data_IF_721815468532
#
_entry.id   IF_721815468532
#
_cell.length_a   1.000
_cell.length_b   1.000
_cell.length_c   1.000
_cell.angle_alpha   90.00
_cell.angle_beta   90.00
_cell.angle_gamma   90.00
#
_symmetry.space_group_name_H-M   'P 1'
#
loop_
_entity.id
_entity.type
_entity.pdbx_description
1 polymer ?
#
# COMPACT_ATOMS: atom_id res chain seq x y z
N UNK A 1 5.85 -13.29 5.77
CA UNK A 1 4.61 -14.22 5.08
C UNK A 1 4.23 -15.69 5.90
N UNK A 2 3.35 -16.06 6.52
CA UNK A 2 3.08 -17.56 6.81
C UNK A 2 3.06 -18.34 5.27
N UNK A 3 3.51 -19.58 5.20
CA UNK A 3 3.34 -20.38 3.88
C UNK A 3 2.33 -20.70 3.26
N UNK A 4 1.92 -20.82 2.52
CA UNK A 4 0.43 -20.73 1.73
C UNK A 4 -0.35 -21.85 2.29
N UNK A 5 -1.51 -21.30 2.38
CA UNK A 5 -2.43 -21.93 3.86
C UNK A 5 -3.98 -22.36 2.96
N UNK A 6 -4.11 -23.51 3.00
CA UNK A 6 -4.99 -24.51 2.46
C UNK A 6 -6.34 -23.47 2.86
N UNK A 7 -7.39 -23.57 2.02
CA UNK A 7 -8.64 -22.84 2.83
C UNK A 7 -9.06 -21.90 2.95
N UNK A 8 -7.55 -20.70 2.60
CA UNK A 8 -7.49 -19.66 3.11
C UNK A 8 -8.88 -18.40 2.99
N UNK A 9 -9.23 -17.77 3.25
CA UNK A 9 -10.29 -16.29 3.00
C UNK A 9 -9.29 -15.66 2.71
N UNK A 10 -10.33 -15.00 1.97
CA UNK A 10 -8.72 -13.01 2.08
C UNK A 10 -9.38 -12.63 2.61
N UNK A 11 -8.61 -11.68 3.32
CA UNK A 11 -8.63 -10.66 4.45
C UNK A 11 -8.41 -9.42 4.16
N UNK A 12 -8.78 -8.23 3.86
CA UNK A 12 -8.61 -6.92 3.49
C UNK A 12 -8.57 -6.17 4.88
N UNK A 13 -7.50 -5.07 5.14
CA UNK A 13 -7.05 -4.04 5.56
C UNK A 13 -7.16 -2.77 5.11
N UNK A 14 -8.11 -2.04 5.39
CA UNK A 14 -7.64 -0.23 5.54
C UNK A 14 -6.83 0.25 6.37
N UNK A 15 -5.70 1.08 6.12
CA UNK A 15 -4.71 1.11 6.64
C UNK A 15 -5.02 2.65 6.77
N UNK A 16 -4.45 3.80 7.92
CA UNK A 16 -4.61 5.33 8.15
C UNK A 16 -2.59 5.32 8.16
N UNK A 17 -1.93 5.45 7.28
CA UNK A 17 -0.60 6.13 7.04
C UNK A 17 -0.17 7.32 7.79
N UNK A 18 0.99 7.66 8.13
CA UNK A 18 1.52 8.66 8.52
C UNK A 18 2.23 9.47 7.30
N UNK A 19 2.51 10.84 7.03
CA UNK A 19 3.15 11.37 5.99
C UNK A 19 3.67 12.48 6.44
N UNK A 20 4.38 12.98 5.61
CA UNK A 20 4.92 13.81 5.82
C UNK A 20 4.50 15.56 5.58
N UNK A 21 4.49 16.21 5.86
CA UNK A 21 4.22 17.61 5.82
C UNK A 21 2.98 18.05 3.90
N UNK A 22 3.74 17.90 3.19
CA UNK A 22 3.43 17.96 1.91
C UNK A 22 2.12 16.89 1.24
N UNK A 23 2.03 15.48 2.36
CA UNK A 23 1.08 14.55 2.00
C UNK A 23 1.85 13.12 1.87
N UNK A 24 3.35 13.70 1.59
CA UNK A 24 4.40 12.61 1.19
C UNK A 24 4.58 11.20 1.82
N UNK A 25 4.04 10.49 1.39
CA UNK A 25 3.53 8.71 2.15
C UNK A 25 4.91 7.49 0.93
N UNK A 26 4.87 6.44 1.81
CA UNK A 26 4.85 5.37 1.05
C UNK A 26 4.27 3.87 2.03
N UNK A 27 4.18 2.69 1.15
CA UNK A 27 4.35 1.56 1.74
C UNK A 27 5.51 0.53 1.04
N UNK A 28 6.06 -0.37 1.72
CA UNK A 28 7.02 -1.31 1.33
C UNK A 28 6.41 -2.81 1.82
N UNK A 29 7.16 -3.45 0.62
CA UNK A 29 7.11 -4.91 1.31
C UNK A 29 7.99 -5.21 0.96
N UNK A 30 8.91 -6.08 2.28
CA UNK A 30 10.16 -6.51 2.25
C UNK A 30 9.92 -7.82 1.94
N UNK A 31 11.42 -8.36 1.61
CA UNK A 31 11.49 -9.73 1.79
C UNK A 31 13.32 -10.26 2.01
N UNK A 32 13.45 -10.25 3.05
CA UNK A 32 14.95 -10.40 3.38
C UNK A 32 15.28 -11.90 3.36
N UNK A 33 14.36 -12.64 3.54
CA UNK A 33 14.34 -14.51 3.48
C UNK A 33 14.12 -15.15 2.24
N UNK A 34 15.17 -15.26 1.56
CA UNK A 34 15.11 -15.88 0.46
C UNK A 34 16.02 -17.21 0.36
N UNK A 35 15.97 -17.75 1.76
CA UNK A 35 16.97 -19.08 2.07
C UNK A 35 18.12 -18.73 0.71
N UNK A 36 18.35 -18.68 -0.52
CA UNK A 36 19.33 -19.17 -1.34
C UNK A 36 19.52 -17.80 -2.08
N UNK A 37 18.30 -17.20 -2.32
CA UNK A 37 17.93 -15.74 -3.43
C UNK A 37 18.70 -14.91 -2.63
N UNK A 38 18.60 -13.76 -3.88
CA UNK A 38 18.95 -12.67 -3.05
C UNK A 38 17.72 -11.64 -2.92
N UNK A 39 17.91 -10.52 -1.35
CA UNK A 39 16.89 -10.16 -0.78
C UNK A 39 16.18 -9.03 -1.83
N UNK A 40 14.86 -8.97 -1.82
CA UNK A 40 13.90 -8.40 -2.61
C UNK A 40 12.89 -7.67 -1.67
N UNK A 41 12.86 -6.78 -1.94
CA UNK A 41 12.03 -5.52 -2.05
C UNK A 41 11.18 -4.84 -2.85
N UNK A 42 9.99 -4.10 -2.59
CA UNK A 42 9.10 -3.33 -3.12
C UNK A 42 8.37 -2.63 -2.62
N UNK A 43 9.15 -1.14 -3.35
CA UNK A 43 8.41 0.06 -2.22
C UNK A 43 7.25 0.93 -3.54
N UNK A 44 6.19 0.86 -3.09
CA UNK A 44 5.44 2.48 -3.48
C UNK A 44 5.13 3.79 -2.85
N UNK A 45 5.75 4.44 -3.44
CA UNK A 45 5.78 6.23 -3.14
C UNK A 45 4.45 6.52 -3.59
N UNK A 46 4.13 7.59 -2.73
CA UNK A 46 2.89 8.62 -3.44
C UNK A 46 2.38 9.72 -2.40
N UNK A 47 1.42 9.99 -2.47
CA UNK A 47 0.68 11.87 -1.84
C UNK A 47 -0.60 10.82 -1.48
N UNK A 48 -0.79 10.99 -0.26
CA UNK A 48 -2.16 10.94 0.84
C UNK A 48 -3.48 11.93 -0.03
N UNK A 49 -2.65 13.17 -0.25
CA UNK A 49 -3.63 14.29 -1.26
C UNK A 49 -3.94 13.73 -2.45
N UNK A 50 -3.30 12.88 -2.91
CA UNK A 50 -3.87 12.26 -4.44
C UNK A 50 -4.51 11.23 -4.04
N UNK A 51 -4.24 10.20 -3.48
CA UNK A 51 -4.55 8.84 -3.08
C UNK A 51 -5.25 9.15 -1.54
N UNK A 52 -5.57 8.93 -0.48
CA UNK A 52 -5.72 9.53 0.61
C UNK A 52 -5.82 8.32 1.44
N UNK A 53 -6.21 6.88 0.94
CA UNK A 53 -6.59 5.84 1.58
C UNK A 53 -5.27 4.69 0.92
N UNK A 54 -5.03 3.85 1.84
CA UNK A 54 -4.70 2.69 1.17
C UNK A 54 -5.18 1.33 1.74
N UNK A 55 -5.10 0.56 0.79
CA UNK A 55 -6.04 -1.08 1.51
C UNK A 55 -5.04 -2.17 1.05
N UNK A 56 -4.88 -2.63 1.79
CA UNK A 56 -3.87 -4.07 2.00
C UNK A 56 -5.25 -5.70 1.59
N UNK A 57 -4.75 -5.77 0.26
CA UNK A 57 -5.65 -7.26 0.55
C UNK A 57 -4.46 -8.10 0.28
N UNK A 58 -5.23 -9.33 1.41
CA UNK A 58 -4.08 -10.52 2.00
C UNK A 58 -4.53 -11.58 0.82
N UNK A 59 -4.17 -12.32 0.57
CA UNK A 59 -4.69 -14.05 0.12
C UNK A 59 -3.10 -14.82 -0.70
N UNK A 60 -3.02 -15.38 1.22
CA UNK A 60 -2.20 -16.49 1.52
C UNK A 60 -2.47 -17.91 1.09
N UNK A 61 -3.73 -17.94 0.05
CA UNK A 61 -4.40 -19.45 -0.21
C UNK A 61 -3.00 -19.93 -0.49
N UNK A 62 -3.06 -21.39 -0.61
CA UNK A 62 -2.47 -22.54 -1.76
C UNK A 62 -3.21 -22.52 -3.33
N UNK A 63 -2.47 -21.95 -3.99
CA UNK A 63 -2.78 -22.43 -5.25
C UNK A 63 -2.82 -19.92 -5.56
N UNK A 64 -3.12 -19.16 -4.84
CA UNK A 64 -3.42 -17.62 -4.88
C UNK A 64 -2.49 -17.32 -3.55
N UNK A 65 -1.45 -17.29 -4.11
CA UNK A 65 -0.42 -16.33 -2.92
C UNK A 65 -0.31 -14.99 -2.98
N UNK A 66 -0.87 -14.08 -3.01
CA UNK A 66 -0.45 -12.58 -3.17
C UNK A 66 -0.88 -11.88 -2.46
N UNK A 67 -0.56 -10.65 -2.64
CA UNK A 67 -0.37 -9.26 -1.30
C UNK A 67 -0.63 -7.88 -2.66
N UNK A 68 -2.34 -7.51 -1.91
CA UNK A 68 -2.11 -6.16 -2.75
C UNK A 68 -1.93 -5.32 -1.87
N UNK A 69 -1.11 -4.83 -2.21
CA UNK A 69 -0.95 -2.99 -1.82
C UNK A 69 -1.61 -1.77 -2.70
N UNK A 70 -2.54 -1.48 -2.32
CA UNK A 70 -3.46 -0.52 -3.01
C UNK A 70 -3.56 0.37 -2.70
N UNK A 71 -2.87 1.83 -2.98
CA UNK A 71 -3.52 3.05 -2.96
C UNK A 71 -4.17 3.23 -3.83
N UNK A 72 -5.47 4.09 -3.16
CA UNK A 72 -6.53 4.74 -3.73
C UNK A 72 -7.24 5.78 -3.75
N UNK A 73 -7.76 6.65 -4.12
CA UNK A 73 -8.73 7.68 -4.10
C UNK A 73 -10.35 7.50 -3.72
N UNK A 74 -10.51 6.22 -3.02
CA UNK A 74 -11.72 5.64 -2.78
C UNK A 74 -11.25 4.18 -1.56
N UNK A 75 -11.80 3.99 -0.96
CA UNK A 75 -12.61 2.72 -0.03
C UNK A 75 -13.15 1.79 -1.18
N UNK A 76 -12.90 0.56 -1.51
CA UNK A 76 -12.91 -0.41 -2.50
C UNK A 76 -14.72 -1.12 -1.46
N UNK A 77 -15.11 -0.41 -0.85
CA UNK A 77 -16.70 -0.97 -0.86
C UNK A 77 -17.21 -0.73 -1.07
N UNK A 78 -17.54 -0.25 -2.73
CA UNK A 78 -18.42 0.03 -3.64
C UNK A 78 -19.07 1.55 -3.54
N UNK A 79 -19.82 1.78 -4.76
CA UNK A 79 -19.94 2.83 -4.83
C UNK A 79 -21.46 3.26 -4.05
N UNK A 80 -22.29 2.83 -3.78
CA UNK A 80 -23.59 2.91 -2.98
C UNK A 80 -23.01 3.50 -1.47
N UNK A 81 -22.44 1.92 -0.59
CA UNK A 81 -22.07 2.18 0.69
C UNK A 81 -21.05 3.85 0.61
N UNK A 82 -20.24 4.08 -0.52
CA UNK A 82 -19.29 5.13 -0.26
C UNK A 82 -20.06 6.53 -0.44
N UNK A 83 -21.63 6.22 -1.17
CA UNK A 83 -22.50 7.62 -1.14
C UNK A 83 -23.22 7.66 0.45
N UNK A 84 -23.44 6.42 0.49
CA UNK A 84 -24.18 6.53 1.77
C UNK A 84 -23.64 7.30 3.37
N UNK A 85 -21.93 6.99 2.88
CA UNK A 85 -21.14 7.45 3.71
C UNK A 85 -20.77 8.57 3.65
N UNK A 86 -21.01 9.37 2.47
CA UNK A 86 -20.55 10.57 2.43
C UNK A 86 -19.06 10.52 1.80
N UNK A 87 -18.61 9.57 1.25
CA UNK A 87 -17.07 9.42 0.96
C UNK A 87 -16.72 9.23 -0.37
N UNK A 88 -17.95 8.65 -1.51
CA UNK A 88 -18.03 8.78 -2.71
C UNK A 88 -17.25 9.72 -3.09
N UNK A 89 -15.79 9.99 -3.91
CA UNK A 89 -15.04 10.97 -4.40
C UNK A 89 -15.74 11.69 -5.75
N UNK A 90 -16.20 12.69 -5.84
CA UNK A 90 -16.43 13.39 -6.90
C UNK A 90 -15.38 14.23 -7.44
N UNK A 91 -15.50 14.44 -8.70
CA UNK A 91 -14.63 15.54 -9.97
C UNK A 91 -15.73 16.50 -10.54
N UNK A 92 -15.26 17.71 -10.58
CA UNK A 92 -16.60 18.57 -10.67
C UNK A 92 -15.99 18.28 -12.83
N UNK A 93 -16.78 18.95 -14.05
CA UNK A 93 -16.64 19.37 -15.27
C UNK A 93 -15.83 20.27 -15.30
N UNK A 94 -14.56 19.66 -16.52
CA UNK A 94 -13.60 20.36 -16.67
C UNK A 94 -12.12 20.26 -15.47
N UNK A 95 -12.70 19.78 -14.51
CA UNK A 95 -11.26 19.92 -13.88
C UNK A 95 -10.21 18.44 -13.94
N UNK A 96 -9.37 18.00 -13.20
CA UNK A 96 -8.20 16.98 -13.37
C UNK A 96 -8.05 16.21 -12.17
N UNK A 97 -7.49 15.69 -11.61
CA UNK A 97 -6.86 15.11 -10.83
C UNK A 97 -5.78 14.25 -11.24
N UNK A 98 -4.88 14.85 -10.99
CA UNK A 98 -3.36 13.96 -10.83
C UNK A 98 -3.25 13.15 -9.75
N UNK A 99 -2.41 11.82 -10.52
CA UNK A 99 -1.85 10.60 -8.90
C UNK A 99 -0.74 10.91 -9.46
N UNK A 100 0.58 10.42 -8.76
CA UNK A 100 1.55 9.78 -9.18
C UNK A 100 2.20 9.02 -8.32
N UNK A 101 2.23 7.63 -8.90
CA UNK A 101 2.76 6.64 -8.12
C UNK A 101 4.56 5.80 -8.44
N UNK A 102 5.05 5.98 -7.41
CA UNK A 102 6.50 5.83 -8.05
C UNK A 102 7.09 4.12 -7.14
N UNK A 103 7.27 3.19 -8.65
CA UNK A 103 7.67 1.87 -7.86
C UNK A 103 9.45 1.89 -7.96
N UNK A 104 9.94 1.34 -6.63
CA UNK A 104 11.06 1.25 -6.45
C UNK A 104 10.98 -0.33 -6.04
N UNK A 105 12.51 -0.87 -6.74
CA UNK A 105 12.39 -2.41 -6.33
C UNK A 105 14.15 -1.85 -4.98
N UNK A 106 14.22 -2.94 -4.19
CA UNK A 106 14.83 -2.53 -3.41
C UNK A 106 15.67 -4.45 -3.51
N UNK A 107 17.03 -4.60 -3.66
CA UNK A 107 18.00 -5.83 -4.04
C UNK A 107 18.64 -5.96 -2.92
N UNK A 108 18.94 -5.14 -1.71
CA UNK A 108 19.93 -5.08 -0.86
C UNK A 108 19.45 -5.14 0.87
N UNK A 109 19.89 -5.66 2.08
CA UNK A 109 19.46 -5.23 3.11
C UNK A 109 19.81 -3.88 3.61
N UNK A 110 21.02 -3.29 3.25
CA UNK A 110 21.01 -1.68 3.43
C UNK A 110 19.92 -0.79 2.53
N UNK A 111 19.18 -1.42 1.66
CA UNK A 111 18.23 -0.54 1.11
C UNK A 111 16.88 -0.65 1.73
N UNK A 112 16.75 -1.92 2.25
CA UNK A 112 15.42 -1.80 2.85
C UNK A 112 15.89 -1.68 4.39
N UNK A 113 16.87 -1.43 4.97
CA UNK A 113 17.35 -0.55 6.39
C UNK A 113 16.93 0.48 6.53
N UNK A 114 17.66 0.85 5.22
CA UNK A 114 17.39 2.90 4.98
C UNK A 114 15.68 3.17 4.74
N UNK A 115 14.59 2.18 4.22
CA UNK A 115 13.23 2.53 3.91
C UNK A 115 12.85 2.18 5.03
N UNK A 116 13.28 1.25 6.23
CA UNK A 116 12.87 1.62 7.51
C UNK A 116 12.92 2.39 8.30
N UNK A 117 14.25 3.35 8.55
CA UNK A 117 14.40 4.53 9.20
C UNK A 117 14.31 5.25 8.41
N UNK A 118 13.00 5.29 7.25
CA UNK A 118 12.89 6.25 6.39
C UNK A 118 10.86 6.42 7.42
N UNK A 119 10.83 5.21 6.89
CA UNK A 119 8.94 4.70 7.82
C UNK A 119 9.08 5.42 9.25
N UNK A 120 10.44 4.64 10.02
CA UNK A 120 10.49 4.99 11.56
C UNK A 120 10.55 6.78 11.70
N UNK A 121 10.62 7.43 11.18
CA UNK A 121 10.82 9.08 11.34
C UNK A 121 9.42 9.62 10.95
N UNK A 122 8.86 9.32 9.82
CA UNK A 122 6.99 9.18 9.26
C UNK A 122 6.32 9.05 10.74
N UNK A 123 6.74 7.99 11.46
CA UNK A 123 5.37 7.78 12.39
C UNK A 123 5.63 8.33 13.29
N UNK A 124 6.95 9.39 14.04
CA UNK A 124 7.37 10.23 15.01
C UNK A 124 6.94 11.37 14.82
N UNK A 125 5.82 11.91 14.01
CA UNK A 125 5.22 13.36 13.89
C UNK A 125 3.92 13.12 14.34
#
# INVERSE_FOLDING_TARGET
>A
IPKPVEGYGEKVFFHDLASESDGGTFIALLNRHTNDGLPLGMVLRFNKNEVPYLTEWKMVKKGFYVLGLEPGTALPLGRGVLREMNKLPFLEGQKSHTIAISFEVLASEEEMKAVEEEAAKLVKE
#
